data_IF_048570740130
#
_entry.id   IF_048570740130
#
_cell.length_a   1.000
_cell.length_b   1.000
_cell.length_c   1.000
_cell.angle_alpha   90.00
_cell.angle_beta   90.00
_cell.angle_gamma   90.00
#
_symmetry.space_group_name_H-M   'P 1'
#
loop_
_entity.id
_entity.type
_entity.pdbx_description
1 polymer ?
#
# COMPACT_ATOMS: atom_id res chain seq x y z
N UNK A 1 -74.68 -63.79 3.24
CA UNK A 1 -76.10 -63.39 3.11
C UNK A 1 -75.55 -61.63 2.68
N UNK A 2 -75.16 -61.29 1.42
CA UNK A 2 -76.52 -60.88 0.42
C UNK A 2 -76.74 -59.31 1.12
N UNK A 3 -76.28 -58.45 -0.06
CA UNK A 3 -76.57 -58.03 -1.62
C UNK A 3 -76.05 -56.91 -1.54
N UNK A 4 -75.42 -56.80 -2.37
CA UNK A 4 -75.40 -56.11 -3.84
C UNK A 4 -76.21 -54.71 -4.01
N UNK A 5 -75.15 -53.75 -4.96
CA UNK A 5 -75.59 -52.72 -6.01
C UNK A 5 -77.10 -51.68 -5.78
N UNK A 6 -76.91 -51.02 -6.21
CA UNK A 6 -75.96 -50.02 -7.37
C UNK A 6 -75.84 -48.64 -7.42
N UNK A 7 -74.71 -47.90 -8.83
CA UNK A 7 -74.30 -47.20 -8.99
C UNK A 7 -74.98 -46.16 -9.27
N UNK A 8 -74.54 -44.64 -9.28
CA UNK A 8 -75.59 -43.71 -9.93
C UNK A 8 -73.64 -42.81 -10.57
N UNK A 9 -74.02 -42.47 -11.78
CA UNK A 9 -72.96 -41.43 -12.62
C UNK A 9 -73.33 -39.83 -12.62
N UNK A 10 -72.29 -39.35 -11.73
CA UNK A 10 -72.47 -37.98 -11.88
C UNK A 10 -71.13 -37.56 -13.03
N UNK A 11 -71.22 -37.01 -13.68
CA UNK A 11 -70.32 -36.16 -14.87
C UNK A 11 -70.43 -34.91 -13.94
N UNK A 12 -69.07 -34.24 -13.56
CA UNK A 12 -68.37 -33.00 -13.64
C UNK A 12 -68.11 -32.40 -14.03
N UNK A 13 -68.08 -31.35 -15.01
CA UNK A 13 -67.45 -30.67 -16.02
C UNK A 13 -66.14 -30.26 -15.20
N UNK A 14 -64.81 -30.16 -16.18
CA UNK A 14 -63.63 -29.79 -15.65
C UNK A 14 -63.61 -27.90 -16.15
N UNK A 15 -63.63 -27.02 -14.99
CA UNK A 15 -63.36 -25.89 -15.42
C UNK A 15 -62.06 -25.80 -15.75
N UNK A 16 -60.79 -25.52 -17.11
CA UNK A 16 -59.97 -25.56 -16.95
C UNK A 16 -59.29 -24.15 -16.56
N UNK A 17 -58.90 -23.67 -15.40
CA UNK A 17 -58.55 -22.13 -15.07
C UNK A 17 -56.84 -22.04 -15.66
N UNK A 18 -57.34 -21.42 -16.67
CA UNK A 18 -55.52 -20.66 -17.21
C UNK A 18 -54.69 -19.54 -15.93
N UNK A 19 -53.92 -20.31 -15.59
CA UNK A 19 -53.34 -19.58 -14.77
C UNK A 19 -52.36 -18.76 -15.14
N UNK A 20 -51.95 -17.50 -15.81
CA UNK A 20 -50.82 -16.43 -16.14
C UNK A 20 -50.28 -16.39 -15.49
N UNK A 21 -48.68 -16.95 -15.48
CA UNK A 21 -47.73 -17.32 -15.18
C UNK A 21 -46.92 -15.55 -15.93
N UNK A 22 -46.98 -14.44 -15.10
CA UNK A 22 -46.08 -13.54 -15.49
C UNK A 22 -44.58 -13.94 -15.09
N UNK A 23 -44.20 -13.48 -15.89
CA UNK A 23 -42.70 -13.73 -15.86
C UNK A 23 -41.99 -12.86 -14.60
N UNK A 24 -41.43 -13.20 -13.49
CA UNK A 24 -40.88 -12.42 -12.93
C UNK A 24 -39.99 -12.21 -13.09
N UNK A 25 -39.60 -11.07 -13.51
CA UNK A 25 -38.39 -10.43 -14.37
C UNK A 25 -36.91 -9.98 -13.08
N UNK A 26 -36.44 -10.93 -12.58
CA UNK A 26 -35.48 -10.79 -11.47
C UNK A 26 -34.59 -9.82 -11.62
N UNK A 27 -34.18 -8.62 -11.68
CA UNK A 27 -33.49 -7.75 -11.73
C UNK A 27 -32.25 -8.36 -11.27
N UNK A 28 -31.52 -9.49 -11.48
CA UNK A 28 -30.16 -9.13 -10.83
C UNK A 28 -29.33 -7.72 -10.87
N UNK A 29 -29.46 -7.17 -9.62
CA UNK A 29 -28.29 -5.99 -9.51
C UNK A 29 -26.91 -6.56 -9.61
N UNK A 30 -26.78 -5.98 -10.80
CA UNK A 30 -25.23 -5.66 -10.82
C UNK A 30 -24.60 -5.75 -10.16
N UNK A 31 -23.65 -6.42 -8.84
CA UNK A 31 -23.23 -5.57 -7.69
C UNK A 31 -22.19 -5.00 -8.69
N UNK A 32 -22.11 -3.31 -8.99
CA UNK A 32 -20.88 -2.40 -9.12
C UNK A 32 -19.31 -4.07 -8.63
N UNK A 33 -18.90 -4.14 -9.87
CA UNK A 33 -17.24 -5.07 -9.31
C UNK A 33 -16.71 -3.67 -8.26
N UNK A 34 -16.78 -4.15 -7.19
CA UNK A 34 -15.92 -4.18 -5.87
C UNK A 34 -14.47 -3.18 -6.62
N UNK A 35 -14.20 -1.72 -6.99
CA UNK A 35 -13.37 -1.40 -7.81
C UNK A 35 -11.62 -2.42 -7.08
N UNK A 36 -10.82 -2.86 -7.74
CA UNK A 36 -9.83 -3.32 -7.26
C UNK A 36 -8.77 -2.51 -7.11
N UNK A 37 -7.66 -2.07 -6.22
CA UNK A 37 -6.71 -1.23 -6.35
C UNK A 37 -5.80 -1.40 -7.63
N UNK A 38 -5.60 -0.13 -8.26
CA UNK A 38 -4.37 -0.15 -9.00
C UNK A 38 -3.07 -0.58 -8.85
N UNK A 39 -2.19 -1.85 -9.31
CA UNK A 39 -0.69 -2.39 -8.72
C UNK A 39 -0.11 -1.52 -9.84
N UNK A 40 1.36 -2.03 -9.20
CA UNK A 40 2.57 -2.11 -10.05
C UNK A 40 3.65 -2.73 -10.19
N UNK A 41 4.46 -3.62 -11.18
CA UNK A 41 5.32 -4.78 -11.04
C UNK A 41 6.26 -4.50 -10.11
N UNK A 42 6.52 -5.34 -9.53
CA UNK A 42 8.36 -4.94 -8.78
C UNK A 42 8.86 -5.40 -10.06
N UNK A 43 9.54 -4.39 -10.77
CA UNK A 43 10.88 -4.83 -12.09
C UNK A 43 11.30 -5.88 -11.84
N UNK A 44 11.82 -6.68 -10.56
CA UNK A 44 13.28 -7.65 -10.57
C UNK A 44 12.24 -8.73 -10.69
N UNK A 45 10.66 -8.68 -10.34
CA UNK A 45 10.04 -10.10 -10.40
C UNK A 45 8.91 -10.24 -10.78
N UNK A 46 8.06 -9.08 -11.37
CA UNK A 46 6.99 -8.94 -12.18
C UNK A 46 5.41 -9.25 -11.00
N UNK A 47 6.16 -9.30 -9.28
CA UNK A 47 5.02 -9.28 -8.68
C UNK A 47 4.78 -7.97 -8.57
N UNK A 48 3.60 -7.96 -8.19
CA UNK A 48 2.18 -6.71 -8.37
C UNK A 48 2.06 -6.48 -7.16
N UNK A 49 2.33 -5.37 -6.52
CA UNK A 49 2.03 -4.70 -5.16
C UNK A 49 0.82 -3.19 -5.39
N UNK A 50 -0.14 -2.95 -4.47
CA UNK A 50 -0.45 -1.37 -5.01
C UNK A 50 0.14 -0.46 -4.87
N UNK A 51 -0.23 0.52 -5.45
CA UNK A 51 0.69 1.94 -5.74
C UNK A 51 0.47 2.38 -3.65
N UNK A 52 -0.32 2.30 -2.90
CA UNK A 52 -0.51 2.38 -1.42
C UNK A 52 -0.20 1.58 -0.79
N UNK A 53 0.99 1.88 0.06
CA UNK A 53 1.22 1.14 0.94
C UNK A 53 0.90 2.19 2.39
N UNK A 54 1.55 1.36 3.66
CA UNK A 54 1.50 1.84 4.68
C UNK A 54 2.53 1.98 5.46
N UNK A 55 3.21 3.46 5.79
CA UNK A 55 4.50 3.79 6.14
C UNK A 55 4.01 3.86 8.07
N UNK A 56 4.85 3.56 8.50
CA UNK A 56 5.02 3.48 10.26
C UNK A 56 5.48 4.62 10.96
N UNK A 57 6.54 5.30 10.93
CA UNK A 57 7.26 6.56 10.81
C UNK A 57 6.23 7.26 11.97
N UNK A 58 6.25 7.66 13.10
CA UNK A 58 5.78 8.61 14.45
C UNK A 58 4.62 8.07 14.78
N UNK A 59 3.58 7.70 13.37
CA UNK A 59 1.91 7.11 13.77
C UNK A 59 2.25 5.77 14.50
N UNK A 60 2.73 5.01 14.30
CA UNK A 60 2.88 3.68 15.32
C UNK A 60 3.90 3.73 16.70
N UNK A 61 4.88 5.13 16.36
CA UNK A 61 5.25 4.77 17.80
C UNK A 61 4.73 5.53 19.09
N UNK A 62 3.63 4.30 19.90
CA UNK A 62 2.99 4.31 20.63
C UNK A 62 3.22 4.16 22.05
N UNK A 63 4.34 3.41 22.11
CA UNK A 63 5.13 2.85 23.03
C UNK A 63 4.41 1.57 23.80
N UNK A 64 4.00 1.53 24.85
CA UNK A 64 3.48 0.17 25.69
C UNK A 64 1.78 0.98 26.05
N UNK A 65 1.19 1.40 25.18
CA UNK A 65 -0.39 1.82 25.27
C UNK A 65 -1.17 1.19 24.57
N UNK A 66 -2.03 -0.30 25.35
CA UNK A 66 -2.27 -0.88 24.69
C UNK A 66 -3.64 -0.17 23.74
N UNK A 67 -4.43 0.16 23.71
CA UNK A 67 -4.98 1.39 23.81
C UNK A 67 -4.90 2.11 22.46
N UNK A 68 -3.96 3.06 22.65
CA UNK A 68 -2.84 3.29 20.94
C UNK A 68 -2.84 2.36 20.15
N UNK A 69 -2.51 1.07 20.32
CA UNK A 69 -1.85 -0.46 19.98
C UNK A 69 -2.76 -1.36 18.78
N UNK A 70 -3.84 -1.45 19.76
CA UNK A 70 -5.43 -0.97 19.04
C UNK A 70 -6.12 -0.62 18.22
N UNK A 71 -5.74 0.72 18.58
CA UNK A 71 -6.14 2.09 17.28
C UNK A 71 -5.34 1.66 16.27
N UNK A 72 -3.93 1.80 15.97
CA UNK A 72 -3.41 0.78 15.16
C UNK A 72 -3.49 -0.36 14.16
N UNK A 73 -4.03 -1.55 15.53
CA UNK A 73 -4.20 -2.63 14.92
C UNK A 73 -5.62 -1.98 13.64
N UNK A 74 -6.53 -1.44 13.98
CA UNK A 74 -7.41 -1.06 13.25
C UNK A 74 -7.43 -0.03 12.24
N UNK A 75 -6.38 0.37 12.40
CA UNK A 75 -5.94 1.22 10.91
C UNK A 75 -5.50 0.05 9.99
N UNK A 76 -4.45 -1.00 10.86
CA UNK A 76 -4.01 -1.99 9.52
C UNK A 76 -5.06 -2.59 9.31
N UNK A 77 -6.17 -3.13 10.13
CA UNK A 77 -7.16 -3.89 9.55
C UNK A 77 -7.70 -2.92 8.22
N UNK A 78 -8.12 -1.87 8.72
CA UNK A 78 -8.89 -1.29 7.05
C UNK A 78 -7.99 -1.39 6.15
N UNK A 79 -6.50 -1.24 6.37
CA UNK A 79 -5.70 -1.20 5.24
C UNK A 79 -6.02 -2.37 4.24
N UNK A 80 -5.83 -3.85 4.84
CA UNK A 80 -5.42 -4.81 4.12
C UNK A 80 -7.11 -5.02 3.97
N UNK A 81 -8.33 -4.69 4.68
CA UNK A 81 -9.46 -4.62 4.10
C UNK A 81 -9.90 -4.12 2.58
N UNK A 82 -9.20 -3.31 2.64
CA UNK A 82 -9.36 -2.07 1.53
C UNK A 82 -8.17 -2.18 0.06
N UNK A 83 -7.67 -3.15 0.26
CA UNK A 83 -6.50 -4.47 -0.71
C UNK A 83 -5.38 -3.55 -0.16
N UNK A 84 -4.48 -3.09 0.24
CA UNK A 84 -3.52 -2.94 0.86
C UNK A 84 -2.87 -3.92 1.19
N UNK A 85 -1.23 -3.54 0.97
CA UNK A 85 -0.25 -5.35 0.91
C UNK A 85 1.24 -4.71 1.65
N UNK A 86 1.69 -3.47 1.66
CA UNK A 86 2.78 -3.10 2.12
C UNK A 86 2.59 -3.04 3.71
N UNK A 87 3.91 -2.92 4.31
CA UNK A 87 3.77 -1.93 5.09
C UNK A 87 5.11 -1.66 5.53
N UNK A 88 5.76 -0.54 6.03
CA UNK A 88 6.83 -0.08 6.00
C UNK A 88 7.51 0.58 7.18
N UNK A 89 8.36 -0.39 7.90
CA UNK A 89 9.32 0.35 9.07
C UNK A 89 10.21 0.15 9.25
N UNK A 90 10.86 0.57 10.60
CA UNK A 90 12.46 0.76 10.74
C UNK A 90 12.65 0.85 12.35
N UNK A 91 13.67 -0.05 12.17
CA UNK A 91 13.98 -0.08 13.35
C UNK A 91 14.38 0.91 14.78
N UNK A 92 14.80 2.72 13.98
CA UNK A 92 14.90 3.84 14.25
C UNK A 92 13.29 4.39 14.58
N UNK A 93 11.86 3.74 14.62
CA UNK A 93 10.77 4.20 14.52
C UNK A 93 10.49 3.66 15.69
N UNK A 94 10.91 3.58 16.73
CA UNK A 94 10.28 3.60 18.47
C UNK A 94 10.19 2.08 18.39
N UNK A 95 8.90 2.27 18.99
CA UNK A 95 8.08 0.75 19.22
C UNK A 95 7.23 0.49 18.26
N UNK A 96 7.16 1.36 16.83
CA UNK A 96 6.66 0.76 15.52
C UNK A 96 6.64 -0.76 15.48
N UNK A 97 8.21 -1.12 15.15
CA UNK A 97 8.09 -2.78 15.12
C UNK A 97 7.16 -3.53 15.87
N UNK A 98 7.15 -3.34 17.16
CA UNK A 98 6.24 -3.92 18.06
C UNK A 98 4.56 -3.49 18.63
N UNK A 99 4.56 -2.31 17.97
CA UNK A 99 2.62 -2.14 17.28
C UNK A 99 2.30 -2.93 16.25
N UNK A 100 3.36 -3.03 15.36
CA UNK A 100 2.97 -4.08 14.18
C UNK A 100 2.57 -5.05 14.68
N UNK A 101 3.70 -5.70 14.97
CA UNK A 101 4.11 -6.78 15.57
C UNK A 101 2.53 -7.69 16.46
N UNK A 102 2.19 -6.59 17.70
CA UNK A 102 0.86 -6.57 17.90
C UNK A 102 -0.33 -6.57 17.07
N UNK A 103 -0.35 -5.28 16.19
CA UNK A 103 -1.89 -5.08 15.07
C UNK A 103 -1.62 -6.69 14.58
N UNK A 104 -0.86 -7.58 13.28
CA UNK A 104 -0.44 -8.47 13.01
C UNK A 104 -1.06 -9.65 13.77
N UNK A 105 -0.65 -9.93 15.17
CA UNK A 105 -1.28 -10.86 16.38
C UNK A 105 -2.76 -10.70 16.17
N UNK A 106 -3.26 -9.68 16.43
CA UNK A 106 -4.83 -9.28 16.63
C UNK A 106 -5.64 -9.50 15.89
N UNK A 107 -5.15 -8.92 14.39
CA UNK A 107 -5.90 -9.24 13.34
C UNK A 107 -6.02 -10.45 13.03
N UNK A 108 -4.89 -11.51 12.91
CA UNK A 108 -4.85 -12.93 12.81
C UNK A 108 -4.73 -12.89 11.78
N UNK A 109 -3.24 -13.36 10.77
CA UNK A 109 -2.92 -13.48 9.22
C UNK A 109 -3.72 -15.05 8.76
N UNK A 110 -5.08 -14.57 8.62
CA UNK A 110 -5.83 -16.06 7.92
C UNK A 110 -5.58 -16.51 6.79
N UNK A 111 -5.38 -15.64 6.03
CA UNK A 111 -5.13 -15.42 4.36
C UNK A 111 -4.24 -14.96 3.63
N UNK A 112 -2.96 -14.89 3.85
CA UNK A 112 -1.58 -13.73 3.36
C UNK A 112 -1.03 -12.86 4.31
N UNK A 113 -0.06 -13.24 4.34
CA UNK A 113 0.97 -12.08 4.98
C UNK A 113 1.11 -11.08 4.00
N UNK A 114 1.45 -9.81 5.16
CA UNK A 114 1.28 -8.58 4.55
C UNK A 114 2.55 -8.96 3.65
N UNK A 115 2.79 -7.69 2.36
CA UNK A 115 4.67 -7.43 2.21
C UNK A 115 5.02 -6.72 3.43
N UNK A 116 5.93 -6.89 3.91
CA UNK A 116 6.51 -6.79 5.55
C UNK A 116 8.22 -6.09 4.74
N UNK A 117 7.69 -5.03 4.45
CA UNK A 117 9.05 -4.10 4.53
C UNK A 117 9.84 -3.48 5.84
N UNK A 118 10.93 -3.84 5.71
CA UNK A 118 11.62 -3.07 7.15
C UNK A 118 13.32 -2.57 6.80
N UNK A 119 13.88 -2.53 7.94
CA UNK A 119 15.40 -1.76 7.49
C UNK A 119 16.44 -2.16 8.57
N UNK A 120 17.48 -2.22 8.06
CA UNK A 120 18.88 -2.50 8.88
C UNK A 120 19.08 -1.27 9.61
N UNK A 121 19.30 -0.33 10.43
CA UNK A 121 19.90 0.35 10.97
C UNK A 121 20.67 0.67 12.28
N UNK A 122 21.45 0.49 11.91
CA UNK A 122 23.04 0.12 13.37
C UNK A 122 23.89 0.29 12.93
N UNK A 123 25.06 0.83 13.21
CA UNK A 123 26.42 1.12 13.21
C UNK A 123 27.38 0.20 13.33
N UNK A 124 28.17 -0.68 12.58
CA UNK A 124 28.80 -1.78 12.78
C UNK A 124 27.76 -3.50 11.60
N UNK A 125 28.26 -3.58 10.66
CA UNK A 125 27.34 -4.58 9.70
C UNK A 125 27.63 -6.52 10.80
N UNK A 126 28.34 -6.15 11.79
CA UNK A 126 28.52 -7.35 12.68
C UNK A 126 27.32 -7.66 13.33
N UNK A 127 26.64 -6.65 13.92
CA UNK A 127 25.42 -6.12 14.68
C UNK A 127 24.14 -6.19 13.79
N UNK A 128 24.53 -5.91 12.62
CA UNK A 128 23.09 -5.80 11.29
C UNK A 128 22.00 -7.59 11.23
N UNK A 129 22.93 -8.41 11.67
CA UNK A 129 21.86 -9.97 11.55
C UNK A 129 21.20 -9.80 12.94
N UNK A 130 22.02 -9.35 14.34
CA UNK A 130 20.92 -9.77 15.18
C UNK A 130 19.89 -8.70 15.40
N UNK A 131 19.95 -7.10 15.00
CA UNK A 131 18.97 -6.27 14.74
C UNK A 131 17.80 -6.77 13.86
N UNK A 132 18.36 -7.42 12.94
CA UNK A 132 17.44 -8.27 11.60
C UNK A 132 16.19 -8.85 12.31
N UNK A 133 17.12 -9.70 13.03
CA UNK A 133 16.22 -10.73 14.07
C UNK A 133 15.54 -10.31 15.07
N UNK A 134 16.13 -9.48 15.29
CA UNK A 134 15.40 -8.86 16.35
C UNK A 134 13.46 -7.53 16.18
N UNK A 135 14.47 -7.52 15.17
CA UNK A 135 12.97 -6.87 14.17
C UNK A 135 12.21 -7.91 13.57
N UNK A 136 12.61 -9.02 13.20
CA UNK A 136 11.69 -10.28 12.38
C UNK A 136 10.94 -10.81 13.95
N UNK A 137 11.23 -10.63 15.32
CA UNK A 137 10.28 -11.17 16.52
C UNK A 137 9.38 -10.08 16.62
N UNK A 138 9.96 -8.61 16.87
CA UNK A 138 8.90 -8.09 17.57
C UNK A 138 7.35 -7.85 16.40
N UNK A 139 7.78 -8.01 14.68
CA UNK A 139 6.63 -8.13 13.70
C UNK A 139 5.91 -9.57 14.02
N UNK A 140 6.43 -10.57 14.49
CA UNK A 140 5.91 -11.76 14.89
C UNK A 140 5.78 -12.81 13.31
N UNK A 141 6.45 -12.12 12.18
CA UNK A 141 6.85 -12.87 10.88
C UNK A 141 7.91 -13.87 11.22
N UNK A 142 7.95 -14.95 10.16
CA UNK A 142 8.91 -15.87 9.42
C UNK A 142 9.93 -15.10 8.36
N UNK A 143 9.64 -14.58 7.87
CA UNK A 143 10.90 -13.40 7.53
C UNK A 143 10.11 -12.21 6.82
N UNK A 144 11.09 -11.29 6.08
CA UNK A 144 10.91 -10.17 5.47
C UNK A 144 10.52 -10.41 4.55
N UNK A 145 9.88 -9.52 3.59
CA UNK A 145 9.57 -9.51 1.90
C UNK A 145 11.10 -8.52 1.39
N UNK A 146 11.35 -7.16 2.24
CA UNK A 146 12.26 -6.57 1.77
C UNK A 146 13.12 -6.16 2.56
N UNK A 147 14.09 -6.35 2.98
CA UNK A 147 15.04 -5.12 3.71
C UNK A 147 15.98 -3.98 3.21
N UNK A 148 15.85 -2.76 3.80
CA UNK A 148 16.79 -1.97 3.07
C UNK A 148 17.66 -1.34 4.03
N UNK A 149 18.92 -1.12 3.49
CA UNK A 149 19.71 0.18 4.27
C UNK A 149 19.33 1.27 4.58
N UNK A 150 18.77 1.84 5.94
CA UNK A 150 18.42 2.80 6.18
C UNK A 150 19.46 3.83 6.24
N UNK A 151 18.63 4.95 5.59
CA UNK A 151 19.61 6.63 5.18
C UNK A 151 21.12 6.03 4.84
N UNK A 152 21.01 4.85 4.15
CA UNK A 152 22.82 4.08 4.02
C UNK A 152 23.80 4.36 4.76
N UNK A 153 23.51 4.29 5.90
CA UNK A 153 23.74 3.83 7.07
C UNK A 153 25.06 2.64 7.25
N UNK A 154 26.52 2.72 6.99
CA UNK A 154 27.23 1.48 6.91
C UNK A 154 27.39 0.72 5.92
N UNK A 155 26.45 1.25 4.55
CA UNK A 155 25.75 0.38 3.52
C UNK A 155 26.68 -0.48 3.24
N UNK A 156 27.97 -0.31 3.46
CA UNK A 156 28.80 -0.92 2.55
C UNK A 156 29.37 -2.39 3.28
N UNK A 157 28.39 -2.49 4.77
CA UNK A 157 28.87 -3.78 5.35
C UNK A 157 27.48 -4.29 4.92
N UNK A 158 26.39 -3.91 5.28
CA UNK A 158 25.27 -4.06 5.83
C UNK A 158 24.76 -4.32 4.15
N UNK A 159 24.85 -4.10 2.87
CA UNK A 159 24.59 -4.40 1.99
C UNK A 159 25.07 -6.04 1.11
N UNK A 160 26.30 -6.38 1.25
CA UNK A 160 26.57 -7.19 1.18
C UNK A 160 26.43 -8.25 1.82
N UNK A 161 25.83 -8.02 3.03
CA UNK A 161 24.93 -8.83 4.00
C UNK A 161 23.59 -9.31 3.71
N UNK A 162 22.51 -8.02 3.16
CA UNK A 162 21.30 -8.74 2.78
C UNK A 162 21.17 -9.08 1.68
N UNK A 163 22.63 -9.03 0.66
CA UNK A 163 22.14 -9.62 -0.62
C UNK A 163 22.78 -10.87 -0.31
N UNK A 164 23.51 -11.25 0.44
CA UNK A 164 24.00 -12.92 0.87
C UNK A 164 22.80 -13.86 1.50
N UNK A 165 21.63 -13.01 2.25
CA UNK A 165 20.20 -13.56 2.89
C UNK A 165 19.62 -13.75 1.94
N UNK A 166 19.69 -13.09 0.67
CA UNK A 166 18.57 -12.65 -0.60
C UNK A 166 19.17 -14.21 -1.44
N UNK A 167 20.03 -14.35 -1.45
CA UNK A 167 21.03 -15.15 -2.25
C UNK A 167 20.64 -16.87 -1.57
N UNK A 168 20.50 -16.76 -0.39
CA UNK A 168 20.30 -17.87 0.74
C UNK A 168 18.67 -17.89 0.60
N UNK A 169 17.68 -17.19 0.21
CA UNK A 169 16.41 -17.65 0.30
C UNK A 169 15.50 -16.90 1.40
N UNK A 170 16.58 -16.55 2.04
CA UNK A 170 15.91 -15.95 3.42
C UNK A 170 15.08 -14.84 3.69
N UNK A 171 15.34 -13.91 2.64
CA UNK A 171 14.90 -12.51 2.07
C UNK A 171 14.46 -12.35 0.67
N UNK A 172 13.38 -11.58 0.39
CA UNK A 172 12.75 -11.78 -1.36
C UNK A 172 13.60 -10.42 -2.12
N UNK A 173 13.55 -9.16 -1.25
CA UNK A 173 13.95 -8.31 -1.99
C UNK A 173 15.31 -7.65 -1.32
N UNK A 174 15.98 -6.69 -1.86
CA UNK A 174 17.11 -5.71 -0.86
C UNK A 174 17.17 -4.49 -1.79
N UNK A 175 17.01 -3.33 -0.96
CA UNK A 175 16.78 -2.00 -1.24
C UNK A 175 18.16 -1.10 -0.12
N UNK A 176 17.93 -0.15 -1.04
CA UNK A 176 18.30 0.94 0.12
C UNK A 176 17.57 2.14 0.12
N UNK A 177 17.65 3.28 1.05
CA UNK A 177 16.84 4.22 1.55
C UNK A 177 17.62 5.75 1.75
N UNK A 178 16.74 6.94 1.26
CA UNK A 178 16.83 8.21 1.52
C UNK A 178 16.34 8.92 2.33
N UNK A 179 16.42 9.74 2.57
CA UNK A 179 14.96 11.19 2.93
C UNK A 179 15.61 12.65 2.59
N UNK A 180 14.89 13.37 2.37
CA UNK A 180 14.69 14.64 2.67
C UNK A 180 15.90 15.19 1.66
N UNK A 181 16.04 14.71 0.47
CA UNK A 181 16.66 15.66 -0.47
C UNK A 181 18.67 14.78 -0.18
N UNK A 182 18.55 13.98 0.51
CA UNK A 182 19.89 13.66 1.18
C UNK A 182 20.71 12.72 0.72
N UNK A 183 22.04 12.60 0.34
CA UNK A 183 22.37 12.07 -0.59
C UNK A 183 22.25 10.87 -1.45
N UNK A 184 21.77 12.11 -2.86
CA UNK A 184 21.05 12.13 -4.07
C UNK A 184 22.35 11.38 -4.83
N UNK A 185 23.42 11.51 -4.60
CA UNK A 185 24.59 11.56 -5.31
C UNK A 185 25.09 10.32 -4.95
N UNK A 186 25.12 9.80 -3.95
CA UNK A 186 25.41 8.43 -3.59
C UNK A 186 24.54 7.28 -3.99
N UNK A 187 23.42 7.45 -3.48
CA UNK A 187 22.32 7.27 -3.92
C UNK A 187 22.35 6.56 -5.87
N UNK A 188 22.58 7.40 -6.51
CA UNK A 188 22.82 7.56 -7.82
C UNK A 188 23.81 6.47 -8.27
N UNK A 189 25.10 6.31 -7.34
CA UNK A 189 25.82 5.53 -7.70
C UNK A 189 26.19 4.33 -7.21
N UNK A 190 25.11 4.01 -6.27
CA UNK A 190 24.86 2.74 -5.85
C UNK A 190 23.91 1.68 -6.79
N UNK A 191 22.74 2.65 -7.10
CA UNK A 191 21.23 2.89 -8.53
C UNK A 191 21.91 2.34 -9.70
N UNK A 192 23.55 2.58 -10.13
CA UNK A 192 24.68 2.52 -11.25
C UNK A 192 25.11 0.97 -11.13
N UNK A 193 25.47 0.50 -9.34
CA UNK A 193 26.22 -0.42 -9.44
C UNK A 193 26.44 -1.59 -8.35
N UNK A 194 24.95 -1.25 -7.60
CA UNK A 194 24.61 -2.49 -7.18
C UNK A 194 23.54 -3.25 -7.68
N UNK A 195 23.42 -4.43 -7.46
CA UNK A 195 22.02 -5.23 -7.54
C UNK A 195 20.39 -5.00 -6.52
N UNK A 196 20.09 -4.19 -6.94
CA UNK A 196 19.02 -3.71 -6.09
C UNK A 196 17.83 -3.99 -6.65
N UNK A 197 16.97 -4.04 -5.51
CA UNK A 197 15.55 -4.15 -6.02
C UNK A 197 14.46 -3.17 -6.03
N UNK A 198 14.95 -2.29 -4.69
CA UNK A 198 13.82 -1.48 -4.11
C UNK A 198 15.10 -0.23 -4.28
N UNK A 199 14.62 0.85 -3.99
CA UNK A 199 15.25 2.47 -3.93
C UNK A 199 13.67 3.33 -3.20
N UNK A 200 14.16 3.57 -2.15
CA UNK A 200 13.34 4.18 -1.26
C UNK A 200 13.83 5.78 -1.23
N UNK A 201 12.63 6.65 -1.24
CA UNK A 201 13.68 8.05 -1.64
C UNK A 201 12.45 9.14 -1.46
N UNK A 202 12.57 10.04 -0.94
CA UNK A 202 11.27 11.43 -0.41
C UNK A 202 11.04 12.18 -2.14
N UNK A 203 10.14 11.78 -2.23
CA UNK A 203 8.91 12.27 -3.49
C UNK A 203 7.71 12.95 -3.49
N UNK A 204 7.71 13.93 -3.53
CA UNK A 204 6.23 14.54 -3.21
C UNK A 204 5.93 15.98 -4.53
N UNK A 205 5.06 16.49 -4.04
CA UNK A 205 4.62 17.56 -4.96
C UNK A 205 5.80 19.01 -4.84
N UNK A 206 6.03 18.89 -3.66
CA UNK A 206 7.29 20.04 -3.64
C UNK A 206 8.86 19.27 -3.72
N UNK A 207 8.82 18.83 -3.16
CA UNK A 207 10.20 17.86 -3.32
C UNK A 207 10.24 16.70 -4.24
N UNK A 208 10.72 17.39 -5.34
CA UNK A 208 10.77 16.86 -7.17
C UNK A 208 12.26 16.66 -7.65
N UNK A 209 13.26 16.68 -7.26
CA UNK A 209 14.56 16.13 -7.22
C UNK A 209 15.28 15.43 -8.10
N UNK A 210 14.45 14.27 -7.33
CA UNK A 210 14.20 12.61 -7.75
C UNK A 210 14.24 12.79 -9.02
N UNK A 211 12.99 13.63 -9.45
CA UNK A 211 12.98 13.77 -11.07
C UNK A 211 14.14 13.51 -12.22
N UNK A 212 15.08 14.13 -11.46
CA UNK A 212 16.15 14.53 -12.75
C UNK A 212 17.01 13.63 -13.11
N UNK A 213 17.12 12.83 -11.69
CA UNK A 213 17.67 11.83 -11.55
C UNK A 213 17.68 10.71 -11.57
N UNK A 214 17.09 10.37 -10.25
CA UNK A 214 17.33 9.27 -9.55
C UNK A 214 15.83 8.20 -9.98
N UNK A 215 14.83 9.13 -10.68
CA UNK A 215 13.57 8.33 -10.76
C UNK A 215 13.46 7.42 -12.47
N UNK A 216 14.47 8.22 -13.02
CA UNK A 216 14.70 7.86 -14.48
C UNK A 216 15.93 6.70 -14.49
N UNK A 217 17.02 6.67 -13.77
CA UNK A 217 17.77 5.87 -13.64
C UNK A 217 17.20 4.74 -12.77
N UNK A 218 16.26 4.81 -11.81
CA UNK A 218 15.75 3.58 -11.56
C UNK A 218 14.79 2.73 -12.28
N UNK A 219 14.21 3.32 -13.35
CA UNK A 219 13.47 2.83 -14.27
C UNK A 219 14.45 2.25 -14.87
N UNK A 220 15.77 2.83 -15.55
CA UNK A 220 16.29 2.06 -16.65
C UNK A 220 17.38 0.64 -15.74
N UNK A 221 17.19 0.93 -14.43
CA UNK A 221 18.30 -0.05 -14.18
C UNK A 221 17.20 -1.06 -13.64
N UNK A 222 15.50 -1.37 -13.90
CA UNK A 222 14.54 -1.96 -13.43
C UNK A 222 14.60 -1.86 -11.89
N UNK A 223 14.72 -1.34 -11.04
CA UNK A 223 14.54 -1.04 -9.60
C UNK A 223 13.25 -0.13 -9.23
N UNK A 224 12.55 -0.97 -8.27
CA UNK A 224 11.26 -0.24 -7.73
C UNK A 224 11.56 1.00 -6.60
N UNK A 225 10.62 1.50 -6.90
CA UNK A 225 10.53 2.91 -6.15
C UNK A 225 9.43 3.17 -5.66
N UNK A 226 10.37 3.11 -3.84
CA UNK A 226 8.96 4.03 -3.11
C UNK A 226 9.05 4.73 -2.44
N UNK A 227 7.87 5.81 -2.45
CA UNK A 227 7.98 6.99 -2.56
C UNK A 227 7.72 7.15 -1.03
N UNK A 228 8.73 7.72 -0.22
CA UNK A 228 8.37 8.23 1.32
C UNK A 228 8.14 9.63 1.46
N UNK A 229 8.04 10.37 2.93
CA UNK A 229 7.15 11.41 2.83
C UNK A 229 6.77 12.35 2.04
N UNK A 230 5.47 11.39 1.47
CA UNK A 230 4.18 11.99 0.33
C UNK A 230 3.99 13.08 0.74
N UNK A 231 3.61 13.68 2.49
CA UNK A 231 3.14 14.68 2.79
C UNK A 231 3.92 15.41 3.71
N UNK A 232 5.21 15.40 3.93
CA UNK A 232 5.88 16.18 4.54
C UNK A 232 5.71 16.02 5.97
N UNK A 233 5.52 14.80 6.75
CA UNK A 233 5.00 14.67 7.69
C UNK A 233 3.59 15.26 8.16
N UNK A 234 2.79 15.30 7.05
CA UNK A 234 1.62 16.34 7.18
C UNK A 234 2.14 18.02 7.18
N UNK A 235 2.77 18.67 6.17
CA UNK A 235 3.19 20.07 6.66
C UNK A 235 2.39 20.22 5.14
N UNK A 236 2.60 19.31 4.32
CA UNK A 236 1.94 19.54 3.05
C UNK A 236 0.68 19.70 2.95
N UNK A 237 0.00 18.92 3.77
CA UNK A 237 -1.55 19.14 3.61
C UNK A 237 -2.21 19.92 4.65
N UNK A 238 -1.54 20.39 5.59
CA UNK A 238 -1.91 21.70 6.69
C UNK A 238 -1.45 22.92 5.44
N UNK A 239 -0.87 23.09 4.66
CA UNK A 239 -0.87 23.88 3.93
C UNK A 239 -2.05 24.39 2.99
N UNK A 240 -1.66 22.76 1.96
CA UNK A 240 -2.85 23.10 0.82
C UNK A 240 -4.55 22.87 2.02
N UNK A 241 -4.73 22.79 3.28
CA UNK A 241 -5.86 22.66 3.80
C UNK A 241 -6.46 24.39 3.45
N UNK A 242 -5.41 25.63 3.28
CA UNK A 242 -5.80 26.68 3.47
C UNK A 242 -6.60 27.15 1.90
N UNK A 243 -6.76 26.50 0.76
CA UNK A 243 -6.78 26.21 -0.30
C UNK A 243 -8.05 25.19 -0.59
N UNK A 244 -9.17 25.98 -1.11
CA UNK A 244 -10.18 24.87 -2.40
C UNK A 244 -9.26 23.70 -3.36
N UNK A 245 -9.48 22.65 -3.02
CA UNK A 245 -8.99 21.81 -4.18
C UNK A 245 -9.41 21.58 -5.56
N UNK A 246 -8.58 22.42 -6.75
CA UNK A 246 -9.02 22.42 -8.16
C UNK A 246 -9.94 21.52 -8.71
N UNK A 247 -11.47 22.58 -8.86
CA UNK A 247 -12.39 21.80 -10.05
C UNK A 247 -11.94 20.60 -10.82
N UNK A 248 -11.08 20.52 -11.21
CA UNK A 248 -10.47 19.28 -12.05
C UNK A 248 -9.82 18.30 -11.68
N UNK A 249 -9.87 18.29 -10.45
CA UNK A 249 -9.41 17.49 -9.64
C UNK A 249 -10.40 15.84 -9.42
N UNK A 250 -11.39 16.82 -9.60
CA UNK A 250 -12.96 15.30 -9.83
C UNK A 250 -12.87 14.20 -10.81
N UNK A 251 -11.91 15.40 -11.94
CA UNK A 251 -11.72 14.10 -13.50
C UNK A 251 -11.14 13.21 -13.14
N UNK A 252 -9.72 13.42 -11.73
CA UNK A 252 -9.19 11.68 -11.88
C UNK A 252 -9.60 11.25 -10.51
N UNK A 253 -10.80 11.44 -10.19
CA UNK A 253 -11.71 11.20 -9.00
C UNK A 253 -10.78 11.62 -7.61
N UNK A 254 -10.46 13.04 -7.00
CA UNK A 254 -9.78 12.97 -5.97
C UNK A 254 -11.05 14.09 -5.40
N UNK A 255 -11.24 13.15 -4.14
CA UNK A 255 -11.98 14.49 -2.92
C UNK A 255 -11.92 15.33 -2.18
N UNK A 256 -10.38 15.40 -2.14
CA UNK A 256 -9.36 15.88 -1.45
C UNK A 256 -7.73 15.80 -1.75
N UNK A 257 -7.31 16.81 -1.03
CA UNK A 257 -5.76 17.03 -0.84
C UNK A 257 -4.77 15.87 -0.53
N UNK A 258 -5.03 14.85 0.31
CA UNK A 258 -4.22 13.57 0.18
C UNK A 258 -4.55 12.97 -0.93
N UNK A 259 -5.14 12.29 -1.65
CA UNK A 259 -5.35 11.90 -2.92
C UNK A 259 -4.79 12.52 -4.01
N UNK A 260 -5.22 13.63 -4.39
CA UNK A 260 -4.58 14.14 -5.28
C UNK A 260 -2.93 14.28 -4.95
N UNK A 261 -2.56 14.60 -3.75
CA UNK A 261 -0.72 14.57 -3.77
C UNK A 261 -0.16 13.20 -4.09
N UNK A 262 -1.24 11.79 -3.40
CA UNK A 262 -0.60 10.51 -3.82
C UNK A 262 -0.40 10.21 -5.28
N UNK A 263 -1.82 10.53 -5.81
CA UNK A 263 -1.76 10.01 -7.22
C UNK A 263 -1.35 11.59 -8.23
N UNK A 264 -0.66 12.32 -7.69
CA UNK A 264 0.92 13.06 -8.53
C UNK A 264 2.12 11.95 -8.22
N UNK A 265 2.02 11.47 -7.10
CA UNK A 265 3.15 10.66 -6.54
C UNK A 265 3.57 9.57 -7.78
N UNK A 266 1.92 8.55 -7.20
CA UNK A 266 2.00 7.00 -8.02
C UNK A 266 1.63 6.89 -9.36
N UNK A 267 1.50 7.84 -9.92
CA UNK A 267 1.05 8.19 -11.58
C UNK A 267 2.39 8.04 -12.54
N UNK A 268 3.50 8.87 -11.21
CA UNK A 268 4.77 8.50 -12.07
C UNK A 268 5.38 7.21 -12.52
N UNK A 269 5.92 7.19 -13.79
CA UNK A 269 5.80 5.80 -14.48
C UNK A 269 7.27 5.00 -13.53
N UNK A 270 8.07 5.67 -12.88
CA UNK A 270 8.69 4.93 -12.00
C UNK A 270 8.44 4.73 -11.16
N UNK A 271 7.77 5.21 -10.65
CA UNK A 271 7.14 5.58 -8.86
C UNK A 271 6.09 3.92 -8.88
N UNK A 272 6.79 3.29 -7.99
CA UNK A 272 6.05 1.59 -7.95
C UNK A 272 5.05 1.94 -6.63
N UNK A 273 5.76 2.60 -5.30
CA UNK A 273 4.43 2.15 -4.50
C UNK A 273 4.86 3.77 -3.76
N UNK A 274 3.72 4.32 -2.92
CA UNK A 274 4.05 5.75 -2.06
C UNK A 274 3.51 5.38 -0.30
N UNK A 275 4.24 5.19 0.42
CA UNK A 275 4.22 4.84 1.99
C UNK A 275 3.53 6.21 2.72
N UNK A 276 2.35 6.35 2.75
CA UNK A 276 1.94 7.45 3.80
C UNK A 276 1.68 6.90 4.76
N UNK A 277 1.98 7.56 6.29
CA UNK A 277 1.54 7.24 7.75
C UNK A 277 0.92 7.74 7.74
N UNK A 278 -0.43 7.12 8.86
CA UNK A 278 -1.49 7.64 9.45
C UNK A 278 -2.02 6.99 10.41
N UNK A 279 -2.41 7.16 11.86
CA UNK A 279 -3.16 7.23 12.86
C UNK A 279 -5.09 7.19 12.50
N UNK A 280 -5.20 7.02 11.64
CA UNK A 280 -6.56 6.89 11.13
C UNK A 280 -7.33 6.38 10.17
N UNK A 281 -8.12 5.78 10.38
CA UNK A 281 -9.12 4.96 9.63
C UNK A 281 -9.63 5.36 8.50
N UNK A 282 -10.23 6.87 9.01
CA UNK A 282 -10.79 7.46 7.62
C UNK A 282 -9.57 7.82 6.57
N UNK A 283 -8.22 8.34 7.23
CA UNK A 283 -7.09 8.51 6.50
C UNK A 283 -6.57 7.18 5.55
N UNK A 284 -6.55 6.30 5.81
CA UNK A 284 -6.22 5.00 5.72
C UNK A 284 -7.31 4.55 4.22
N UNK A 285 -8.95 5.11 4.27
CA UNK A 285 -9.31 4.70 2.96
C UNK A 285 -9.40 5.51 2.07
N UNK A 286 -8.79 7.10 2.53
CA UNK A 286 -8.77 7.98 1.56
C UNK A 286 -7.71 8.21 1.04
N UNK A 287 -6.41 7.79 1.79
CA UNK A 287 -5.09 7.26 0.97
C UNK A 287 -5.11 6.09 -0.42
N UNK A 288 -5.89 4.94 0.10
CA UNK A 288 -6.33 3.91 -0.97
C UNK A 288 -7.36 4.34 -1.67
N UNK A 289 -7.77 5.17 -1.89
CA UNK A 289 -8.68 5.90 -3.06
C UNK A 289 -7.75 6.82 -4.13
N UNK A 290 -6.42 6.95 -3.71
CA UNK A 290 -5.60 7.47 -4.65
C UNK A 290 -5.22 6.45 -5.81
N UNK A 291 -5.82 5.13 -4.64
CA UNK A 291 -5.40 4.06 -5.78
C UNK A 291 -6.23 3.38 -6.72
N UNK A 292 -6.89 4.12 -6.76
CA UNK A 292 -8.24 4.18 -7.70
C UNK A 292 -9.16 5.07 -8.74
N UNK A 293 -9.86 4.40 -9.94
CA UNK A 293 -10.18 5.38 -10.63
C UNK A 293 -8.48 5.62 -11.86
N UNK A 294 -8.94 6.93 -12.31
CA UNK A 294 -8.34 7.89 -13.41
C UNK A 294 -6.53 8.15 -12.70
N UNK A 295 -5.47 7.90 -13.44
CA UNK A 295 -4.38 7.91 -13.16
C UNK A 295 -4.11 9.71 -13.60
N UNK A 296 -3.55 10.27 -13.26
CA UNK A 296 -2.50 11.63 -14.03
C UNK A 296 -1.38 11.23 -14.99
N UNK A 297 -1.90 11.79 -16.05
CA UNK A 297 -0.48 11.48 -16.87
C UNK A 297 0.05 12.74 -17.08
N UNK A 298 1.16 12.71 -17.49
CA UNK A 298 2.44 13.60 -17.77
C UNK A 298 2.11 14.69 -17.75
N UNK A 299 0.82 15.27 -18.55
CA UNK A 299 0.42 16.82 -18.47
C UNK A 299 -0.35 17.03 -17.50
N UNK A 300 -0.96 16.43 -16.97
CA UNK A 300 -1.66 16.37 -15.99
C UNK A 300 -1.03 16.58 -14.79
N UNK A 301 0.11 16.10 -14.86
CA UNK A 301 1.05 15.37 -13.49
C UNK A 301 1.52 17.39 -13.29
N UNK A 302 2.11 18.12 -14.66
CA UNK A 302 2.71 19.17 -14.73
C UNK A 302 2.25 20.03 -13.92
N UNK A 303 0.42 20.06 -14.40
CA UNK A 303 -0.24 20.81 -14.11
C UNK A 303 -0.67 21.09 -12.56
N UNK A 304 -0.53 19.93 -12.01
CA UNK A 304 -0.93 19.72 -10.51
C UNK A 304 0.17 20.11 -9.61
N UNK A 305 1.49 20.08 -10.62
CA UNK A 305 2.61 20.63 -9.46
C UNK A 305 2.72 22.46 -9.37
N UNK A 306 2.22 22.70 -11.19
CA UNK A 306 2.11 23.86 -11.00
C UNK A 306 1.20 24.85 -10.95
N UNK A 307 0.25 24.09 -10.25
CA UNK A 307 -0.78 24.51 -9.51
C UNK A 307 -0.46 24.72 -8.23
N UNK A 308 -0.28 23.61 -7.55
CA UNK A 308 0.66 23.49 -6.11
C UNK A 308 1.79 24.88 -6.03
N UNK A 309 2.50 25.30 -6.96
CA UNK A 309 3.32 25.86 -6.69
C UNK A 309 2.68 27.44 -6.74
N UNK A 310 1.43 27.77 -6.94
CA UNK A 310 1.20 28.92 -7.50
C UNK A 310 -0.21 29.38 -6.20
N UNK A 311 -0.33 28.31 -5.27
CA UNK A 311 -0.82 28.34 -3.99
C UNK A 311 0.15 29.42 -2.62
#
# INVERSE_FOLDING_TARGET
>A
MQRAHPASTQRRAFLAGLALLAPHSSWAQAGTPASTVTTKPIPSTGEQIPLIGLGSWITFNVGNDRVAQDACADVMRAFFDAGGRMIDSSPMYGSSQATIGHGLARIGIGKGLPFAADKVWISSGARGPAQIEASRRLWGLPRFDLLQVHNLLDWEEHLPALLAMKAAGRLRYVGITTSEGRRHREVEALLRSQPLDFVQLSYNLLDREAEERLLPLARERGVAVIANRPFREGALLRELARHKLPPWAAEIGCDGWAQFALKFIVSHPAVTCAIPATSSVAHVRQNLGAALGAMPDAALRRRMAAHVASL
#
